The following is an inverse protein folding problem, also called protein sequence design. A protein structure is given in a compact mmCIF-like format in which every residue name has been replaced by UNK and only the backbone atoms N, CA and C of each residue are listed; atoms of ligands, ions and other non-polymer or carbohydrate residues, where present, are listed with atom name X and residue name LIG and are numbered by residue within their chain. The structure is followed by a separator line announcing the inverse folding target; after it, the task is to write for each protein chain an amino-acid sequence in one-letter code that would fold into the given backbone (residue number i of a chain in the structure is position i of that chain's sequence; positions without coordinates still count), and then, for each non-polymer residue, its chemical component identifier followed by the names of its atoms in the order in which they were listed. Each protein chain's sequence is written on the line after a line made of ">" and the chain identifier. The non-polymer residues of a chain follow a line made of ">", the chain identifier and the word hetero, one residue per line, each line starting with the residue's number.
data_IF_112373532289
#
_entry.id   IF_112373532289
#
_cell.length_a   1.000
_cell.length_b   1.000
_cell.length_c   1.000
_cell.angle_alpha   90.00
_cell.angle_beta   90.00
_cell.angle_gamma   90.00
#
_symmetry.space_group_name_H-M   'P 1'
#
loop_
_entity.id
_entity.type
_entity.pdbx_description
1 polymer ?
#
# COMPACT_ATOMS: atom_id res chain seq x y z
N UNK A 1 27.44 18.04 -17.86
CA UNK A 1 26.90 17.34 -16.50
C UNK A 1 25.94 17.05 -16.43
N UNK A 2 26.12 15.56 -16.44
CA UNK A 2 25.10 14.51 -16.44
C UNK A 2 24.29 14.58 -15.32
N UNK A 3 23.60 14.92 -15.50
CA UNK A 3 21.92 14.55 -14.39
C UNK A 3 21.64 13.12 -14.57
N UNK A 4 22.29 12.19 -14.53
CA UNK A 4 22.13 10.60 -14.42
C UNK A 4 21.41 10.02 -12.97
N UNK A 5 20.31 11.00 -12.46
CA UNK A 5 19.72 10.82 -11.55
C UNK A 5 18.62 9.74 -12.42
N UNK A 6 19.03 8.46 -12.37
CA UNK A 6 18.64 7.31 -11.93
C UNK A 6 17.38 6.63 -12.31
N UNK A 7 17.10 6.48 -13.74
CA UNK A 7 16.26 5.11 -13.74
C UNK A 7 16.53 4.23 -12.64
N UNK A 8 16.37 4.18 -11.72
CA UNK A 8 16.05 2.98 -10.39
C UNK A 8 14.76 2.98 -10.49
N UNK A 9 14.47 2.42 -11.82
CA UNK A 9 12.94 1.83 -12.42
C UNK A 9 13.53 0.29 -12.16
N UNK A 10 13.88 -0.32 -11.50
CA UNK A 10 13.36 -2.16 -10.64
C UNK A 10 12.19 -2.12 -10.59
N UNK A 11 11.55 -2.63 -10.78
CA UNK A 11 10.53 -3.20 -10.60
C UNK A 11 10.18 -3.16 -9.20
N UNK A 12 9.41 -1.75 -8.21
CA UNK A 12 9.55 -2.14 -6.69
C UNK A 12 8.17 -2.81 -6.72
N UNK A 13 8.11 -4.10 -6.34
CA UNK A 13 6.67 -4.90 -5.82
C UNK A 13 5.59 -4.11 -5.66
N UNK A 14 4.70 -4.26 -6.51
CA UNK A 14 3.40 -3.36 -5.61
C UNK A 14 2.61 -4.40 -4.98
N UNK A 15 3.34 -5.44 -4.48
CA UNK A 15 2.93 -5.98 -2.98
C UNK A 15 2.94 -5.42 -1.96
N UNK A 16 2.09 -5.82 -0.90
CA UNK A 16 1.33 -5.34 0.20
C UNK A 16 2.64 -5.22 1.37
N UNK A 17 2.64 -4.32 2.10
CA UNK A 17 3.86 -4.57 3.00
C UNK A 17 3.42 -5.48 4.30
N UNK A 18 4.40 -6.36 4.62
CA UNK A 18 4.38 -7.26 5.85
C UNK A 18 4.47 -6.19 7.24
N UNK A 19 4.61 -6.90 8.32
CA UNK A 19 4.52 -6.74 9.37
C UNK A 19 5.61 -6.03 9.91
N UNK A 20 6.63 -6.21 9.65
CA UNK A 20 8.02 -5.95 10.01
C UNK A 20 8.72 -4.67 9.00
N UNK A 21 8.21 -4.41 7.60
CA UNK A 21 7.79 -3.06 6.78
C UNK A 21 7.18 -2.49 6.98
N UNK A 22 6.05 -2.57 7.68
CA UNK A 22 5.29 -1.33 8.51
C UNK A 22 6.09 -1.02 9.88
N UNK A 23 6.68 -1.66 10.90
CA UNK A 23 7.22 -1.39 11.73
C UNK A 23 8.48 -0.61 11.25
N UNK A 24 9.15 -0.30 10.44
CA UNK A 24 10.08 -0.25 9.83
C UNK A 24 9.73 0.95 8.89
N UNK A 25 8.46 1.48 8.76
CA UNK A 25 7.81 2.66 7.99
C UNK A 25 7.19 3.30 9.33
N UNK A 26 7.04 2.89 10.10
CA UNK A 26 6.42 3.87 11.38
C UNK A 26 7.97 4.39 12.41
N UNK A 27 9.08 3.82 12.23
CA UNK A 27 10.01 4.19 13.00
C UNK A 27 10.72 5.35 12.07
N UNK A 28 10.31 5.40 10.79
CA UNK A 28 10.87 5.76 9.67
C UNK A 28 9.88 7.42 9.52
N UNK A 29 8.57 7.29 9.67
CA UNK A 29 7.62 8.17 9.41
C UNK A 29 8.13 9.16 10.82
N UNK A 30 7.93 8.10 12.08
CA UNK A 30 8.26 9.03 13.51
C UNK A 30 9.45 9.76 13.71
N UNK A 31 10.36 9.60 13.10
CA UNK A 31 11.34 10.17 12.63
C UNK A 31 11.49 11.46 11.55
N UNK A 32 10.50 11.57 11.18
CA UNK A 32 10.31 12.53 10.30
C UNK A 32 10.65 12.60 9.34
N UNK A 33 11.15 11.82 8.54
CA UNK A 33 11.87 11.51 7.14
C UNK A 33 11.09 11.81 6.07
N UNK A 34 11.25 12.35 5.02
CA UNK A 34 10.19 12.66 4.14
C UNK A 34 9.96 11.12 3.25
N UNK A 35 8.70 11.11 2.65
CA UNK A 35 8.36 10.17 1.93
C UNK A 35 9.09 9.51 0.50
N UNK A 36 9.77 10.42 0.02
CA UNK A 36 11.11 9.21 -0.86
C UNK A 36 12.11 8.40 -0.21
N UNK A 37 12.77 9.56 1.13
CA UNK A 37 13.74 9.11 2.04
C UNK A 37 12.95 7.31 2.39
N UNK A 38 11.97 7.22 3.45
CA UNK A 38 11.26 6.38 3.61
C UNK A 38 11.14 5.41 2.26
N UNK A 39 10.89 5.88 1.36
CA UNK A 39 10.46 4.76 0.01
C UNK A 39 12.11 4.12 -0.26
N UNK A 40 12.26 5.02 -0.49
CA UNK A 40 13.77 4.38 -0.27
C UNK A 40 14.90 3.22 0.79
N UNK A 41 14.79 3.72 1.75
CA UNK A 41 14.98 2.71 2.81
C UNK A 41 14.19 1.71 2.89
N UNK A 42 12.42 1.43 2.15
CA UNK A 42 12.26 -0.03 2.51
C UNK A 42 12.17 -0.32 1.19
N UNK A 43 12.77 0.39 0.24
CA UNK A 43 13.34 -0.76 -0.90
C UNK A 43 11.50 -0.77 -2.26
N UNK A 44 10.78 0.41 -1.18
CA UNK A 44 9.15 0.17 -1.87
C UNK A 44 8.54 1.85 -3.10
N UNK A 45 8.16 1.37 -3.90
CA UNK A 45 7.50 1.98 -4.45
C UNK A 45 6.85 3.58 -3.49
N UNK A 46 6.70 4.57 -3.97
CA UNK A 46 6.63 5.76 -3.56
C UNK A 46 5.31 5.33 -3.33
N UNK A 47 4.63 5.01 -4.19
CA UNK A 47 3.02 5.29 -4.22
C UNK A 47 2.13 3.77 -3.65
N UNK A 48 3.10 2.93 -3.27
CA UNK A 48 2.80 1.92 -2.31
C UNK A 48 2.88 2.56 -0.41
N UNK A 49 3.88 3.02 -0.63
CA UNK A 49 4.07 4.17 0.88
C UNK A 49 3.27 4.68 1.14
N UNK A 50 2.90 5.57 -0.22
CA UNK A 50 1.47 6.89 -0.21
C UNK A 50 0.14 5.82 0.11
N UNK A 51 0.24 4.82 -0.58
CA UNK A 51 -1.37 4.32 -0.47
C UNK A 51 -1.21 3.29 0.83
N UNK A 52 -0.34 3.12 1.09
CA UNK A 52 -0.38 2.50 2.78
C UNK A 52 -0.80 3.35 3.85
N UNK A 53 -0.21 4.40 3.81
CA UNK A 53 -0.24 5.90 4.89
C UNK A 53 -2.13 5.92 4.34
N UNK A 54 -2.55 6.25 3.83
CA UNK A 54 -3.59 6.83 3.09
C UNK A 54 -4.49 6.04 4.13
N UNK A 55 -4.74 4.69 3.76
CA UNK A 55 -5.63 3.63 3.76
C UNK A 55 -5.60 3.05 5.02
N UNK A 56 -4.75 2.94 5.78
CA UNK A 56 -4.56 2.44 7.67
C UNK A 56 -3.63 3.36 8.41
N UNK A 57 -3.81 5.03 8.26
CA UNK A 57 -3.22 5.79 9.37
C UNK A 57 -4.70 5.57 10.29
N UNK A 58 -4.47 5.53 11.38
CA UNK A 58 -5.47 5.86 12.17
C UNK A 58 -5.31 7.55 12.74
N UNK A 59 -6.36 7.96 13.29
CA UNK A 59 -6.81 9.64 14.13
C UNK A 59 -5.24 10.30 13.47
N UNK A 60 -4.61 10.42 12.85
CA UNK A 60 -3.06 11.02 12.63
C UNK A 60 -1.95 10.36 12.31
N UNK A 61 -2.14 9.55 13.32
CA UNK A 61 -1.01 9.02 13.68
C UNK A 61 -1.17 7.26 12.98
N UNK A 62 0.16 7.03 12.91
CA UNK A 62 0.46 5.75 11.91
C UNK A 62 0.87 4.24 12.55
N UNK A 63 -0.45 3.17 12.95
CA UNK A 63 0.15 2.27 13.86
C UNK A 63 0.12 1.12 13.04
N UNK A 64 1.40 0.25 13.56
CA UNK A 64 1.43 -0.90 12.36
C UNK A 64 0.75 -2.39 12.96
N UNK A 65 0.43 -2.56 13.84
CA UNK A 65 -0.70 -3.06 14.02
C UNK A 65 -2.14 -3.49 13.72
N UNK A 66 -1.98 -1.79 13.99
CA UNK A 66 -3.81 -1.26 13.71
C UNK A 66 -3.94 -1.81 11.80
N UNK A 67 -1.97 -0.97 11.28
CA UNK A 67 -2.53 -1.35 9.69
C UNK A 67 -2.63 -2.90 8.76
N UNK A 68 -2.00 -3.44 9.86
CA UNK A 68 -2.01 -5.16 9.71
C UNK A 68 -3.24 -5.65 9.67
N UNK A 69 -4.37 -5.52 11.03
CA UNK A 69 -5.61 -6.04 11.21
C UNK A 69 -6.44 -5.34 10.15
N UNK A 70 -6.37 -3.52 9.79
CA UNK A 70 -7.58 -3.97 8.73
C UNK A 70 -7.24 -3.90 7.35
N UNK A 71 -6.03 -4.35 7.44
CA UNK A 71 -5.28 -5.06 5.77
C UNK A 71 -5.64 -6.46 6.18
N UNK A 72 -5.94 -6.86 6.44
CA UNK A 72 -6.49 -8.28 6.92
C UNK A 72 -7.75 -8.63 7.02
N UNK A 73 -8.49 -7.53 7.99
CA UNK A 73 -9.79 -7.40 7.84
C UNK A 73 -10.69 -7.17 5.75
N UNK A 74 -9.59 -6.51 5.34
CA UNK A 74 -10.44 -6.09 4.35
C UNK A 74 -9.71 -7.19 3.15
N UNK A 75 -9.11 -8.17 3.67
CA UNK A 75 -9.00 -9.38 2.49
C UNK A 75 -9.59 -10.46 2.64
N UNK A 76 -10.16 -10.42 4.17
CA UNK A 76 -10.88 -11.59 4.44
C UNK A 76 -12.65 -11.00 4.12
N UNK A 77 -12.93 -9.90 4.25
CA UNK A 77 -14.18 -9.63 3.14
C UNK A 77 -13.74 -9.44 1.78
N UNK A 78 -12.69 -9.15 1.17
CA UNK A 78 -12.71 -9.61 0.29
C UNK A 78 -12.73 -10.58 -1.06
N UNK A 79 -12.30 -11.91 0.05
CA UNK A 79 -12.39 -12.82 -0.26
C UNK A 79 -13.81 -13.33 0.17
N UNK A 80 -14.75 -13.09 0.87
CA UNK A 80 -15.79 -13.31 1.04
C UNK A 80 -16.88 -12.54 0.17
N UNK A 81 -16.78 -12.05 -1.03
CA UNK A 81 -17.43 -11.69 -2.61
C UNK A 81 -17.77 -12.69 -2.86
N UNK A 82 -18.97 -12.59 -3.48
CA UNK A 82 -19.79 -13.79 -4.35
C UNK A 82 -18.87 -13.27 -5.05
N UNK A 83 -18.95 -14.83 -6.09
CA UNK A 83 -18.48 -15.08 -7.53
C UNK A 83 -19.47 -14.03 -8.18
N UNK A 84 -19.43 -12.93 -8.63
CA UNK A 84 -20.04 -12.43 -9.89
C UNK A 84 -20.37 -13.28 -11.42
N UNK A 85 -21.19 -14.26 -11.12
CA UNK A 85 -21.46 -14.99 -12.71
C UNK A 85 -21.40 -14.16 -13.34
N UNK A 86 -21.28 -13.69 -14.98
CA UNK A 86 -21.30 -13.14 -16.10
C UNK A 86 -22.85 -13.07 -16.71
N UNK A 87 -23.38 -13.77 -16.22
CA UNK A 87 -24.67 -13.82 -16.73
C UNK A 87 -25.89 -12.81 -16.03
N UNK A 88 -25.22 -12.45 -14.35
CA UNK A 88 -26.28 -12.32 -13.42
C UNK A 88 -26.28 -10.58 -12.88
N UNK A 89 -25.44 -9.85 -14.09
CA UNK A 89 -25.32 -8.55 -14.09
C UNK A 89 -26.51 -7.78 -14.60
N UNK A 90 -26.95 -6.90 -14.38
CA UNK A 90 -28.63 -6.57 -15.05
C UNK A 90 -28.37 -5.36 -15.99
N UNK A 91 -26.77 -4.82 -16.30
CA UNK A 91 -26.12 -3.47 -16.56
C UNK A 91 -25.51 -3.64 -18.32
N UNK A 92 -25.64 -4.60 -18.69
CA UNK A 92 -24.80 -4.84 -19.93
C UNK A 92 -25.88 -5.59 -21.24
N UNK A 93 -26.90 -5.60 -20.98
CA UNK A 93 -27.86 -6.16 -21.86
C UNK A 93 -28.47 -5.22 -22.88
N UNK A 94 -27.87 -3.54 -22.82
CA UNK A 94 -29.22 -2.21 -23.36
C UNK A 94 -28.11 -1.81 -24.39
N UNK A 95 -27.18 -2.39 -25.06
CA UNK A 95 -26.74 -1.82 -26.07
C UNK A 95 -27.01 -2.30 -27.36
#
# INVERSE_FOLDING_TARGET
>A
MSDFTTNVELLRSTSRLDLSERDRLHALYESGMSMHAIASALERARSTISRELRRNQHARQYLPDYAQRISERRRAQASQRPHIDAEASPRWRSC
#
